data_IF_214159935421
#
_entry.id   IF_214159935421
#
_cell.length_a   1.000
_cell.length_b   1.000
_cell.length_c   1.000
_cell.angle_alpha   90.00
_cell.angle_beta   90.00
_cell.angle_gamma   90.00
#
_symmetry.space_group_name_H-M   'P 1'
#
loop_
_entity.id
_entity.type
_entity.pdbx_description
1 polymer ?
#
# COMPACT_ATOMS: atom_id res chain seq x y z
N UNK A 1 -4.28 5.97 0.64
CA UNK A 1 -3.09 5.32 0.18
C UNK A 1 -2.07 5.47 -0.87
N UNK A 2 -2.45 5.48 -2.24
CA UNK A 2 -1.77 5.24 -3.39
C UNK A 2 -0.78 6.62 -3.13
N UNK A 3 -0.76 7.32 -2.87
CA UNK A 3 -0.30 9.04 -3.09
C UNK A 3 0.70 8.55 -2.31
N UNK A 4 0.52 8.30 -0.95
CA UNK A 4 1.32 7.77 0.14
C UNK A 4 2.58 6.69 -0.38
N UNK A 5 2.43 5.99 -0.60
CA UNK A 5 2.48 4.57 -0.93
C UNK A 5 3.64 4.80 -2.14
N UNK A 6 3.29 5.49 -3.18
CA UNK A 6 4.10 5.66 -4.66
C UNK A 6 5.33 6.96 -4.23
N UNK A 7 5.08 7.73 -3.40
CA UNK A 7 5.57 8.77 -2.64
C UNK A 7 6.65 8.38 -1.95
N UNK A 8 6.37 7.22 -1.20
CA UNK A 8 7.24 7.06 -0.19
C UNK A 8 8.41 5.67 -1.20
N UNK A 9 8.00 5.24 -2.01
CA UNK A 9 8.73 4.28 -2.73
C UNK A 9 9.36 5.28 -3.90
N UNK A 10 9.43 6.06 -4.12
CA UNK A 10 10.20 7.03 -5.30
C UNK A 10 11.04 8.22 -3.97
N UNK A 11 10.95 8.19 -2.47
CA UNK A 11 11.50 8.70 -1.35
C UNK A 11 12.17 7.62 -1.08
N UNK A 12 12.68 5.76 -1.57
CA UNK A 12 13.35 4.96 -1.04
C UNK A 12 14.50 5.03 -2.15
N UNK A 13 14.70 5.86 -3.54
CA UNK A 13 15.81 5.64 -4.00
C UNK A 13 15.17 4.67 -5.71
N UNK A 14 14.01 4.39 -5.56
CA UNK A 14 13.15 3.28 -6.31
C UNK A 14 13.37 4.46 -7.87
N UNK A 15 13.48 3.56 -8.65
CA UNK A 15 13.50 4.29 -9.90
C UNK A 15 11.86 3.95 -10.55
N UNK A 16 10.80 5.24 -9.82
CA UNK A 16 9.91 5.15 -10.52
C UNK A 16 9.61 5.05 -11.73
N UNK A 17 10.59 6.45 -12.10
CA UNK A 17 10.10 6.89 -13.48
C UNK A 17 10.41 5.54 -14.69
N UNK A 18 11.01 5.28 -14.93
CA UNK A 18 11.47 3.69 -15.27
C UNK A 18 10.47 2.72 -15.59
N UNK A 19 10.18 2.48 -14.15
CA UNK A 19 8.74 1.40 -14.20
C UNK A 19 7.42 2.01 -14.93
N UNK A 20 7.17 3.74 -14.66
CA UNK A 20 5.97 4.24 -15.45
C UNK A 20 6.06 3.93 -17.11
N UNK A 21 7.63 4.01 -17.14
CA UNK A 21 7.58 4.02 -18.79
C UNK A 21 7.74 2.60 -19.44
N UNK A 22 7.48 1.67 -18.18
CA UNK A 22 8.22 0.06 -18.60
C UNK A 22 9.26 -0.39 -19.31
N UNK A 23 10.86 0.80 -18.78
CA UNK A 23 11.62 0.23 -18.97
C UNK A 23 11.95 -0.53 -17.75
N UNK A 24 11.74 -0.87 -16.80
CA UNK A 24 11.70 -1.55 -15.68
C UNK A 24 10.67 -2.55 -14.93
N UNK A 25 10.59 -3.68 -14.56
CA UNK A 25 9.47 -4.43 -13.99
C UNK A 25 9.35 -3.62 -12.16
N UNK A 26 8.06 -3.83 -12.22
CA UNK A 26 7.91 -3.06 -10.74
C UNK A 26 6.59 -4.54 -10.50
N UNK A 27 7.05 -5.12 -9.37
CA UNK A 27 6.30 -6.09 -8.64
C UNK A 27 5.06 -5.30 -7.46
N UNK A 28 3.80 -5.72 -7.78
CA UNK A 28 3.18 -5.18 -6.70
C UNK A 28 2.12 -6.24 -6.19
N UNK A 29 1.96 -6.45 -5.08
CA UNK A 29 1.09 -6.98 -4.13
C UNK A 29 -0.14 -6.83 -3.95
N UNK A 30 -1.42 -6.31 -4.47
CA UNK A 30 -2.16 -6.41 -3.67
C UNK A 30 -3.71 -7.19 -2.90
N UNK A 31 -3.73 -7.28 -1.60
CA UNK A 31 -4.24 -7.81 -0.45
C UNK A 31 -5.77 -6.99 -0.76
N UNK A 32 -6.56 -7.77 -0.83
CA UNK A 32 -7.98 -7.46 -0.78
C UNK A 32 -8.12 -6.34 -2.40
N UNK A 33 -9.22 -7.45 -3.26
CA UNK A 33 -9.70 -6.88 -4.39
C UNK A 33 -10.90 -5.70 -4.65
N UNK A 34 -11.50 -5.93 -3.65
CA UNK A 34 -13.06 -5.18 -3.89
C UNK A 34 -13.07 -5.16 -5.60
N UNK A 35 -13.15 -3.67 -6.33
CA UNK A 35 -13.98 -4.03 -7.25
C UNK A 35 -12.72 -3.78 -8.46
N UNK A 36 -11.51 -3.62 -8.08
CA UNK A 36 -10.15 -3.91 -8.75
C UNK A 36 -10.28 -2.76 -9.21
N UNK A 37 -10.26 -2.15 -8.58
CA UNK A 37 -9.86 -0.29 -9.44
C UNK A 37 -8.78 -0.13 -8.42
N UNK A 38 -7.83 -0.45 -7.71
CA UNK A 38 -6.52 -0.51 -7.07
C UNK A 38 -5.56 -0.42 -8.43
N UNK A 39 -5.53 -1.40 -8.42
CA UNK A 39 -4.70 -2.69 -9.37
C UNK A 39 -5.20 -2.31 -10.69
N UNK A 40 -5.99 -2.13 -11.48
CA UNK A 40 -6.20 -1.50 -12.82
C UNK A 40 -5.67 0.27 -12.93
N UNK A 41 -5.90 0.44 -11.43
CA UNK A 41 -5.01 1.84 -11.81
C UNK A 41 -3.63 1.81 -11.89
N UNK A 42 -3.06 1.10 -11.35
CA UNK A 42 -2.12 1.53 -11.06
C UNK A 42 -1.17 0.21 -12.25
N UNK A 43 -2.15 -0.75 -12.67
CA UNK A 43 -1.50 -1.32 -13.99
C UNK A 43 -1.21 0.05 -15.31
N UNK A 44 -2.67 0.72 -15.00
CA UNK A 44 -3.06 1.58 -16.12
C UNK A 44 -2.04 2.85 -16.29
N UNK A 45 -1.16 3.25 -15.28
CA UNK A 45 -0.37 4.50 -15.27
C UNK A 45 0.90 3.38 -15.15
N UNK A 46 1.31 2.72 -14.67
CA UNK A 46 2.88 2.17 -14.39
C UNK A 46 2.67 1.12 -15.32
N UNK A 47 3.68 1.61 -16.91
CA UNK A 47 3.38 0.03 -17.59
C UNK A 47 4.02 -1.09 -17.56
N UNK A 48 5.43 -0.67 -16.12
CA UNK A 48 6.14 -2.20 -16.22
C UNK A 48 5.83 -2.51 -14.98
N UNK A 49 4.21 -2.24 -14.15
CA UNK A 49 4.06 -2.59 -12.83
C UNK A 49 3.39 -4.22 -13.42
N UNK A 50 3.72 -5.05 -12.72
CA UNK A 50 3.08 -6.49 -12.74
C UNK A 50 2.28 -6.84 -11.22
N UNK A 51 1.05 -6.90 -11.42
CA UNK A 51 0.43 -7.13 -10.04
C UNK A 51 -0.64 -7.87 -9.50
N UNK A 52 -0.33 -9.00 -8.81
CA UNK A 52 -0.77 -10.01 -8.28
C UNK A 52 -1.43 -9.23 -7.37
N UNK A 53 -2.73 -9.56 -7.21
CA UNK A 53 -4.20 -9.16 -6.58
C UNK A 53 -4.95 -10.65 -5.87
N UNK A 54 -4.90 -10.51 -4.49
CA UNK A 54 -5.71 -11.60 -3.58
C UNK A 54 -6.69 -11.33 -2.92
N UNK A 55 -7.78 -12.20 -3.05
CA UNK A 55 -9.37 -11.72 -2.34
C UNK A 55 -9.58 -13.41 -2.12
N UNK A 56 -9.99 -13.23 -1.26
CA UNK A 56 -10.51 -14.28 -0.14
C UNK A 56 -12.19 -14.51 -0.55
N UNK A 57 -12.62 -13.79 -1.10
CA UNK A 57 -14.40 -13.66 -1.37
C UNK A 57 -14.76 -13.88 -2.76
N UNK A 58 -14.29 -15.44 -3.37
CA UNK A 58 -15.34 -15.63 -4.85
C UNK A 58 -16.77 -14.70 -5.29
N UNK A 59 -17.70 -14.17 -4.86
CA UNK A 59 -19.03 -13.26 -4.57
C UNK A 59 -18.81 -12.03 -4.96
N UNK A 60 -16.97 -11.41 -4.15
CA UNK A 60 -16.52 -10.00 -4.35
C UNK A 60 -16.06 -10.44 -5.77
N UNK A 61 -14.86 -11.41 -5.86
CA UNK A 61 -14.45 -11.19 -7.29
C UNK A 61 -15.58 -11.48 -8.34
N UNK A 62 -16.77 -12.26 -8.07
CA UNK A 62 -17.65 -12.19 -9.23
C UNK A 62 -18.27 -10.98 -9.60
N UNK A 63 -18.52 -10.13 -8.65
CA UNK A 63 -19.21 -9.09 -8.53
C UNK A 63 -17.82 -7.86 -9.05
N UNK A 64 -17.46 -7.79 -9.14
CA UNK A 64 -16.40 -6.90 -9.99
C UNK A 64 -15.83 -7.63 -10.73
N UNK A 65 -15.70 -8.49 -11.79
CA UNK A 65 -15.93 -8.83 -13.32
C UNK A 65 -17.48 -8.31 -13.98
N UNK A 66 -18.42 -9.15 -13.25
CA UNK A 66 -19.67 -8.76 -14.08
C UNK A 66 -20.41 -7.92 -13.57
N UNK A 67 -20.44 -7.17 -12.75
CA UNK A 67 -21.01 -5.47 -12.28
C UNK A 67 -20.25 -4.23 -12.49
N UNK A 68 -18.87 -4.57 -12.79
CA UNK A 68 -17.65 -3.33 -12.51
C UNK A 68 -16.77 -3.39 -13.26
N UNK A 69 -16.80 -4.61 -14.33
CA UNK A 69 -15.95 -4.69 -15.82
C UNK A 69 -14.61 -4.90 -15.42
N UNK A 70 -13.71 -5.70 -14.25
CA UNK A 70 -13.18 -6.45 -14.19
C UNK A 70 -12.33 -7.64 -15.24
N UNK A 71 -11.23 -7.48 -15.77
CA UNK A 71 -10.86 -8.14 -16.35
C UNK A 71 -10.97 -9.81 -15.94
N UNK A 72 -11.70 -10.38 -16.98
CA UNK A 72 -12.30 -11.95 -16.40
C UNK A 72 -10.77 -12.96 -16.20
N UNK A 73 -10.13 -12.57 -17.40
CA UNK A 73 -9.00 -13.62 -17.84
C UNK A 73 -7.65 -13.24 -16.57
N UNK A 74 -7.80 -12.46 -16.50
CA UNK A 74 -6.89 -12.02 -14.79
C UNK A 74 -6.95 -12.92 -13.90
N UNK A 75 -7.96 -13.57 -13.67
CA UNK A 75 -8.58 -14.54 -12.51
C UNK A 75 -7.70 -16.05 -12.87
N UNK A 76 -6.79 -16.19 -11.77
CA UNK A 76 -5.83 -17.69 -11.74
C UNK A 76 -6.58 -18.45 -11.43
N UNK A 77 -7.28 -19.20 -12.52
CA UNK A 77 -7.64 -20.72 -11.93
C UNK A 77 -6.48 -21.59 -11.50
N UNK A 78 -6.29 -22.64 -10.62
CA UNK A 78 -5.53 -23.73 -11.13
C UNK A 78 -5.42 -24.65 -11.84
N UNK A 79 -6.48 -24.58 -12.86
CA UNK A 79 -6.43 -24.99 -14.11
C UNK A 79 -6.40 -24.62 -14.79
N UNK A 80 -4.81 -24.69 -16.21
CA UNK A 80 -4.75 -23.34 -17.24
C UNK A 80 -5.50 -23.63 -18.35
N UNK A 81 -6.05 -22.22 -18.33
CA UNK A 81 -7.05 -22.07 -19.61
C UNK A 81 -7.30 -20.30 -19.64
N UNK A 82 -6.22 -19.64 -19.14
CA UNK A 82 -5.93 -18.32 -19.87
C UNK A 82 -6.89 -18.62 -21.22
N UNK A 83 -7.84 -18.17 -21.16
CA UNK A 83 -9.43 -17.69 -22.24
C UNK A 83 -8.16 -16.67 -23.14
N UNK A 84 -7.51 -16.57 -24.10
CA UNK A 84 -6.83 -15.57 -24.90
C UNK A 84 -7.99 -14.53 -25.25
N UNK A 85 -7.51 -13.12 -24.53
CA UNK A 85 -8.54 -12.32 -24.84
C UNK A 85 -8.98 -12.00 -26.18
N UNK A 86 -10.29 -11.61 -26.68
CA UNK A 86 -11.47 -11.59 -27.98
C UNK A 86 -10.68 -10.19 -28.38
N UNK A 87 -10.74 -9.82 -29.55
CA UNK A 87 -10.03 -8.42 -30.00
C UNK A 87 -11.08 -7.23 -29.32
N UNK A 88 -12.02 -7.33 -28.41
CA UNK A 88 -12.69 -6.29 -27.91
C UNK A 88 -12.04 -6.27 -26.66
N UNK A 89 -11.63 -6.94 -25.97
CA UNK A 89 -10.75 -7.39 -24.82
C UNK A 89 -9.64 -6.68 -24.80
N UNK A 90 -8.93 -6.83 -26.04
CA UNK A 90 -7.48 -6.46 -26.62
C UNK A 90 -7.43 -4.68 -26.45
N UNK A 91 -8.63 -4.47 -26.96
CA UNK A 91 -8.92 -2.83 -27.63
C UNK A 91 -8.99 -2.15 -25.77
N UNK A 92 -10.04 -3.13 -25.16
CA UNK A 92 -10.22 -2.36 -23.90
C UNK A 92 -9.19 -1.74 -23.25
N UNK A 93 -8.78 -2.84 -22.77
CA UNK A 93 -7.24 -3.08 -21.51
C UNK A 93 -5.95 -3.02 -22.95
N UNK A 94 -5.76 -3.07 -23.63
CA UNK A 94 -4.20 -2.52 -24.39
C UNK A 94 -2.89 -2.87 -23.64
N UNK A 95 -3.16 -4.81 -23.09
CA UNK A 95 -2.06 -5.47 -22.95
C UNK A 95 -2.05 -4.98 -21.19
N UNK A 96 -2.63 -4.34 -20.60
CA UNK A 96 -2.52 -4.41 -18.79
C UNK A 96 -3.59 -5.33 -18.18
N UNK A 97 -3.57 -6.05 -18.82
CA UNK A 97 -4.98 -7.57 -18.27
C UNK A 97 -3.59 -8.22 -18.21
N UNK A 98 -2.44 -8.52 -18.92
CA UNK A 98 -1.75 -9.63 -19.25
C UNK A 98 -0.71 -9.17 -18.01
N UNK A 99 -0.70 -8.47 -17.20
CA UNK A 99 -0.34 -7.69 -15.77
C UNK A 99 -0.86 -7.74 -14.50
N UNK A 100 -2.23 -8.46 -14.86
CA UNK A 100 -3.06 -8.15 -13.45
C UNK A 100 -3.26 -10.09 -13.31
N UNK A 101 -3.20 -10.53 -12.54
CA UNK A 101 -3.01 -11.54 -11.86
C UNK A 101 -3.56 -11.77 -10.33
N UNK A 102 -5.36 -12.01 -10.09
CA UNK A 102 -6.08 -12.34 -9.37
C UNK A 102 -6.31 -13.47 -8.96
N UNK A 103 -5.93 -13.98 -7.60
CA UNK A 103 -5.86 -14.97 -6.96
C UNK A 103 -6.97 -15.04 -5.79
N UNK A 104 -8.47 -16.24 -5.70
CA UNK A 104 -8.51 -16.49 -5.09
C UNK A 104 -7.98 -17.27 -3.56
N UNK A 105 -7.63 -16.27 -2.73
CA UNK A 105 -6.91 -17.10 -1.57
C UNK A 105 -7.00 -16.25 -0.51
N UNK A 106 -6.87 -16.87 0.92
CA UNK A 106 -6.58 -16.33 1.23
C UNK A 106 -5.11 -15.46 2.17
N UNK A 107 -4.80 -14.51 2.39
CA UNK A 107 -3.68 -13.24 1.89
C UNK A 107 -2.39 -14.01 3.23
N UNK A 108 -2.93 -14.70 3.91
CA UNK A 108 -1.48 -15.46 4.95
C UNK A 108 -0.97 -16.62 3.98
N UNK A 109 -2.10 -17.13 3.32
CA UNK A 109 -1.92 -18.37 2.53
C UNK A 109 -1.45 -18.43 1.42
N UNK A 110 -1.94 -16.89 0.54
CA UNK A 110 -0.45 -17.00 -0.66
C UNK A 110 0.52 -16.30 -0.39
N UNK A 111 0.77 -15.62 0.79
CA UNK A 111 2.36 -15.08 0.72
C UNK A 111 3.17 -16.16 1.46
N UNK A 112 2.57 -16.99 2.47
CA UNK A 112 3.41 -18.07 2.76
C UNK A 112 3.90 -18.77 1.34
N UNK A 113 3.39 -19.14 0.77
CA UNK A 113 3.27 -20.44 -0.16
C UNK A 113 4.04 -19.63 -1.91
N UNK A 114 4.73 -18.03 -1.66
CA UNK A 114 4.76 -17.27 -2.88
C UNK A 114 6.33 -17.21 -2.21
N UNK A 115 7.45 -17.08 -3.16
CA UNK A 115 9.03 -16.57 -3.34
C UNK A 115 9.03 -15.65 -3.72
N UNK A 116 7.71 -14.64 -4.35
CA UNK A 116 8.26 -13.45 -5.07
C UNK A 116 8.81 -12.67 -3.96
N UNK A 117 9.33 -11.22 -4.39
CA UNK A 117 10.12 -10.14 -3.72
C UNK A 117 8.78 -9.25 -4.54
N UNK A 118 8.57 -7.84 -3.60
CA UNK A 118 7.23 -7.27 -3.99
C UNK A 118 8.17 -5.78 -3.77
N UNK A 119 8.43 -4.90 -4.86
CA UNK A 119 8.75 -3.50 -4.76
C UNK A 119 7.65 -2.48 -3.69
N UNK A 120 6.45 -3.03 -4.06
CA UNK A 120 5.27 -2.46 -2.87
C UNK A 120 3.96 -2.99 -2.88
N UNK A 121 3.73 -3.42 -1.73
CA UNK A 121 2.41 -4.59 -0.96
C UNK A 121 1.73 -3.29 -0.69
N UNK A 122 -0.04 -3.37 -1.31
CA UNK A 122 -1.25 -2.10 -1.17
C UNK A 122 -1.53 -3.32 0.24
N UNK A 123 -2.46 -3.03 0.71
CA UNK A 123 -3.51 -4.27 1.97
C UNK A 123 -4.58 -2.93 1.67
N UNK A 124 -5.88 -3.50 1.14
CA UNK A 124 -7.03 -2.71 1.63
C UNK A 124 -8.25 -4.09 2.13
N UNK A 125 -7.94 -4.70 2.68
CA UNK A 125 -8.80 -5.42 2.92
C UNK A 125 -9.62 -5.55 4.38
N UNK A 126 -11.04 -5.42 4.60
CA UNK A 126 -11.37 -5.98 5.67
C UNK A 126 -12.46 -7.30 5.96
N UNK A 127 -12.77 -7.35 6.73
CA UNK A 127 -13.34 -8.43 7.38
C UNK A 127 -15.09 -7.82 6.93
N UNK A 128 -16.49 -8.49 7.14
CA UNK A 128 -17.77 -8.71 6.76
C UNK A 128 -18.60 -7.37 8.10
N UNK A 129 -17.65 -6.88 8.76
CA UNK A 129 -17.88 -5.76 9.78
C UNK A 129 -16.95 -4.78 9.62
N UNK A 130 -16.33 -4.49 8.80
CA UNK A 130 -15.64 -3.64 8.05
C UNK A 130 -14.60 -3.27 9.26
N UNK A 131 -13.91 -4.26 9.46
CA UNK A 131 -12.66 -4.50 10.59
C UNK A 131 -11.43 -4.90 9.75
N UNK A 132 -10.16 -4.05 10.32
CA UNK A 132 -9.06 -4.87 9.43
C UNK A 132 -8.60 -6.30 10.32
N UNK A 133 -8.92 -7.06 9.58
CA UNK A 133 -8.71 -8.88 10.39
C UNK A 133 -7.54 -8.80 11.14
N UNK A 134 -7.75 -9.27 11.94
CA UNK A 134 -6.19 -9.71 13.23
C UNK A 134 -5.27 -10.13 12.55
N UNK A 135 -5.39 -11.14 12.05
CA UNK A 135 -4.32 -12.49 11.20
C UNK A 135 -3.81 -11.66 10.52
N UNK A 136 -4.00 -10.50 9.62
CA UNK A 136 -3.16 -9.32 9.09
C UNK A 136 -2.26 -8.67 9.47
N UNK A 137 -1.90 -8.22 11.06
CA UNK A 137 -1.36 -7.31 11.91
C UNK A 137 -0.81 -7.85 12.81
N UNK A 138 -1.56 -8.94 13.81
CA UNK A 138 -1.44 -9.55 15.14
C UNK A 138 0.58 -10.40 14.94
N UNK A 139 1.15 -10.22 15.56
CA UNK A 139 2.58 -10.71 15.55
C UNK A 139 2.39 -12.22 15.53
N UNK A 140 1.41 -13.06 16.46
CA UNK A 140 1.17 -14.28 17.24
C UNK A 140 0.86 -14.84 15.60
N UNK A 141 0.68 -14.50 14.74
CA UNK A 141 0.35 -14.83 13.01
C UNK A 141 1.35 -14.47 12.37
N UNK A 142 1.59 -15.86 11.35
CA UNK A 142 2.75 -15.75 10.47
C UNK A 142 2.76 -14.46 9.22
N UNK A 143 1.54 -14.19 9.13
CA UNK A 143 1.33 -13.52 8.20
C UNK A 143 2.58 -12.12 8.31
N UNK A 144 2.67 -11.14 9.12
CA UNK A 144 3.71 -10.55 8.83
C UNK A 144 5.38 -10.52 9.11
N UNK A 145 5.17 -12.01 9.49
CA UNK A 145 6.89 -12.37 9.29
C UNK A 145 6.57 -12.43 7.32
N UNK A 146 6.46 -13.39 7.01
CA UNK A 146 5.99 -13.67 5.78
C UNK A 146 5.92 -12.69 5.02
N UNK A 147 4.95 -11.27 5.09
CA UNK A 147 5.16 -9.87 4.48
C UNK A 147 6.54 -9.38 5.02
N UNK A 148 7.25 -9.31 5.50
CA UNK A 148 8.22 -8.63 5.34
C UNK A 148 9.65 -9.41 5.04
N UNK A 149 9.54 -10.98 4.73
CA UNK A 149 10.31 -11.44 3.61
C UNK A 149 10.16 -11.68 2.26
N UNK A 150 8.63 -10.75 1.75
CA UNK A 150 8.47 -11.42 0.95
C UNK A 150 8.66 -9.45 -0.03
N UNK A 151 9.17 -8.66 0.59
CA UNK A 151 9.21 -7.38 0.42
C UNK A 151 10.96 -7.07 0.42
N UNK A 152 10.94 -6.53 -0.97
CA UNK A 152 12.31 -5.68 -1.79
C UNK A 152 13.40 -5.20 -0.53
N UNK A 153 14.04 -5.72 -0.26
CA UNK A 153 15.16 -5.85 1.35
C UNK A 153 15.41 -4.28 0.95
N UNK A 154 15.71 -3.08 -0.12
CA UNK A 154 16.27 -1.89 -0.08
C UNK A 154 15.18 -0.80 -0.07
N UNK A 155 14.10 -1.13 -0.56
CA UNK A 155 13.25 0.06 -1.10
C UNK A 155 11.67 -0.44 -1.05
N UNK A 156 11.33 -1.92 -0.56
CA UNK A 156 10.32 -2.61 -0.09
C UNK A 156 9.45 -1.58 0.55
N UNK A 157 8.38 -1.58 0.06
CA UNK A 157 7.34 -0.61 0.94
C UNK A 157 5.82 -1.08 1.30
N UNK A 158 5.20 -1.21 2.43
CA UNK A 158 3.89 -1.24 2.65
C UNK A 158 3.12 -0.80 3.16
N UNK A 159 1.50 -0.46 2.39
CA UNK A 159 0.85 0.48 2.72
C UNK A 159 -0.48 -0.39 3.02
N UNK A 160 -0.79 0.10 3.98
CA UNK A 160 -1.77 -0.48 4.60
C UNK A 160 -2.99 0.80 5.01
N UNK A 161 -4.17 0.38 4.45
CA UNK A 161 -5.81 1.09 4.50
C UNK A 161 -6.19 0.67 5.97
N UNK A 162 -6.34 1.70 6.84
CA UNK A 162 -6.98 1.59 7.98
C UNK A 162 -8.40 2.49 7.98
N UNK A 163 -9.41 1.96 8.55
CA UNK A 163 -10.69 2.75 9.30
C UNK A 163 -10.31 3.58 10.57
N UNK A 164 -10.98 4.76 10.36
CA UNK A 164 -10.33 5.74 11.54
C UNK A 164 -10.92 5.01 12.78
N UNK A 165 -10.67 4.33 13.86
CA UNK A 165 -10.99 3.86 14.91
C UNK A 165 -11.46 5.30 16.32
N UNK A 166 -10.98 6.38 15.88
CA UNK A 166 -10.93 7.11 16.58
C UNK A 166 -12.03 7.60 16.99
N UNK A 167 -12.29 7.01 18.41
CA UNK A 167 -13.98 7.32 19.27
C UNK A 167 -14.18 8.64 19.07
N UNK A 168 -15.47 8.92 18.65
CA UNK A 168 -16.27 10.21 18.64
C UNK A 168 -16.87 10.04 19.98
N UNK A 169 -16.40 10.15 20.89
CA UNK A 169 -16.61 10.18 22.56
C UNK A 169 -15.52 10.09 23.09
N UNK A 170 -14.87 12.16 23.33
CA UNK A 170 -14.49 12.88 25.00
C UNK A 170 -15.03 14.30 24.54
N UNK A 171 -16.11 14.55 24.90
CA UNK A 171 -16.07 15.79 24.96
C UNK A 171 -15.56 16.83 25.69
N UNK A 172 -14.47 16.29 26.83
CA UNK A 172 -13.89 16.90 27.89
C UNK A 172 -12.46 17.30 26.70
N UNK A 173 -12.17 16.66 25.57
CA UNK A 173 -10.45 16.88 25.45
C UNK A 173 -10.64 18.03 24.16
N UNK A 174 -11.76 19.10 23.82
CA UNK A 174 -11.98 19.44 23.09
C UNK A 174 -11.82 20.86 23.40
N UNK A 175 -11.64 21.29 24.94
CA UNK A 175 -11.43 22.69 25.54
C UNK A 175 -9.83 23.05 25.26
N UNK A 176 -8.69 21.91 24.73
CA UNK A 176 -7.49 22.46 24.96
C UNK A 176 -7.01 22.37 23.40
N UNK A 177 -6.73 22.76 22.53
CA UNK A 177 -6.03 23.27 21.38
C UNK A 177 -6.49 24.38 20.44
N UNK A 178 -6.15 25.02 20.30
CA UNK A 178 -6.45 25.78 18.91
C UNK A 178 -5.47 25.71 18.10
N UNK A 179 -5.37 24.78 17.58
CA UNK A 179 -4.07 24.35 16.21
C UNK A 179 -4.99 22.57 15.90
N UNK A 180 -4.82 22.84 14.41
CA UNK A 180 -5.53 21.90 13.64
C UNK A 180 -6.47 20.56 14.01
N UNK A 181 -7.37 19.95 14.19
CA UNK A 181 -8.09 18.73 14.77
C UNK A 181 -6.95 17.87 14.21
N UNK A 182 -5.70 17.43 14.48
CA UNK A 182 -5.11 15.89 14.53
C UNK A 182 -6.08 14.84 15.29
N UNK A 183 -7.01 14.22 14.85
CA UNK A 183 -7.95 12.90 15.68
C UNK A 183 -6.49 12.50 15.98
N UNK A 184 -6.39 11.88 17.61
CA UNK A 184 -5.65 11.61 17.73
C UNK A 184 -6.15 9.93 16.78
N UNK A 185 -5.04 9.25 16.81
CA UNK A 185 -5.02 7.67 16.25
C UNK A 185 -5.40 6.57 17.04
N UNK A 186 -6.61 6.31 16.86
CA UNK A 186 -7.37 5.12 18.06
C UNK A 186 -6.15 4.19 18.63
N UNK A 187 -6.53 3.45 19.27
CA UNK A 187 -5.86 2.57 20.34
C UNK A 187 -5.29 1.75 19.43
N UNK A 188 -6.41 0.92 18.85
CA UNK A 188 -6.44 -0.40 17.38
C UNK A 188 -5.20 0.32 16.28
N UNK A 189 -5.70 1.31 15.55
CA UNK A 189 -4.67 1.75 14.37
C UNK A 189 -3.42 2.09 14.91
N UNK A 190 -3.26 2.14 16.18
CA UNK A 190 -2.20 2.41 16.78
C UNK A 190 -1.24 0.88 16.77
N UNK A 191 -1.79 0.34 17.58
CA UNK A 191 -1.47 -1.37 17.53
C UNK A 191 -0.82 -2.26 16.33
N UNK A 192 -2.01 -1.65 15.57
CA UNK A 192 -1.70 -2.30 13.96
C UNK A 192 -0.24 -1.83 13.17
N UNK A 193 0.06 0.26 13.50
CA UNK A 193 0.93 0.71 13.09
C UNK A 193 2.13 0.28 13.50
N UNK A 194 2.25 -0.02 15.27
CA UNK A 194 3.37 -0.71 15.66
C UNK A 194 4.03 -1.87 15.25
N UNK A 195 2.70 -2.95 15.22
CA UNK A 195 3.06 -4.41 14.85
C UNK A 195 3.72 -4.24 13.17
N UNK A 196 3.04 -3.52 12.60
CA UNK A 196 4.05 -3.23 11.03
C UNK A 196 5.03 -2.86 11.10
N UNK A 197 5.50 -1.96 11.75
CA UNK A 197 6.69 -1.11 11.89
C UNK A 197 8.13 -1.74 12.68
N UNK A 198 7.59 -2.88 14.27
CA UNK A 198 8.28 -3.63 14.30
C UNK A 198 8.61 -4.51 14.10
N UNK A 199 8.06 -5.49 12.79
CA UNK A 199 7.76 -6.50 12.15
C UNK A 199 9.05 -6.01 10.54
N UNK A 200 8.52 -4.71 10.02
CA UNK A 200 9.37 -4.52 8.81
C UNK A 200 10.78 -3.97 8.89
N UNK A 201 10.78 -3.07 10.37
CA UNK A 201 12.12 -2.13 10.33
C UNK A 201 12.71 -2.96 11.53
N UNK A 202 11.92 -3.09 12.24
CA UNK A 202 13.12 -3.50 13.47
C UNK A 202 12.40 -2.57 14.80
N UNK A 203 12.94 -3.01 16.19
CA UNK A 203 13.09 -2.70 17.42
C UNK A 203 14.12 -1.92 17.29
N UNK A 204 15.22 -1.80 16.57
CA UNK A 204 16.64 -1.67 17.49
C UNK A 204 17.83 -0.84 16.36
N UNK A 205 18.13 0.07 16.16
CA UNK A 205 19.30 0.48 14.94
C UNK A 205 20.42 -0.28 15.27
N UNK A 206 20.34 -1.51 14.29
CA UNK A 206 21.63 -1.85 14.26
C UNK A 206 22.23 -1.35 13.33
N UNK A 207 23.36 -0.69 14.15
CA UNK A 207 24.39 0.61 13.06
C UNK A 207 25.95 -0.59 12.07
N UNK A 208 25.53 -1.42 11.19
CA UNK A 208 25.95 -1.93 10.35
C UNK A 208 25.52 -1.49 8.71
N UNK A 209 26.69 -0.38 8.02
CA UNK A 209 27.15 -0.62 7.02
C UNK A 209 25.62 0.10 6.25
N UNK A 210 25.64 1.58 6.07
CA UNK A 210 25.18 2.08 5.00
C UNK A 210 24.23 1.72 4.27
N UNK A 211 22.83 1.41 5.02
CA UNK A 211 21.54 0.67 4.58
C UNK A 211 20.93 2.33 5.07
N UNK A 212 20.10 2.77 3.92
CA UNK A 212 18.54 3.48 4.44
C UNK A 212 18.12 3.20 5.57
N UNK A 213 17.90 4.65 6.43
CA UNK A 213 17.39 3.76 7.21
C UNK A 213 15.68 3.69 7.07
N UNK A 214 14.91 2.41 7.88
CA UNK A 214 13.60 2.33 7.77
C UNK A 214 12.55 2.79 8.28
N UNK A 215 11.47 3.33 7.50
CA UNK A 215 10.87 4.72 8.10
C UNK A 215 9.39 3.56 8.00
N UNK A 216 8.45 4.43 9.36
CA UNK A 216 6.93 4.00 9.24
C UNK A 216 6.31 5.52 9.51
N UNK A 217 5.12 5.97 8.97
CA UNK A 217 4.21 7.01 9.13
C UNK A 217 2.53 6.80 9.09
N UNK A 218 2.02 7.47 9.12
CA UNK A 218 0.36 7.16 8.64
C UNK A 218 0.03 8.38 8.46
N UNK A 219 -0.82 8.83 7.67
CA UNK A 219 -1.50 10.21 7.05
C UNK A 219 -3.18 9.70 7.17
N UNK A 220 -3.73 10.32 7.98
CA UNK A 220 -5.58 10.48 8.08
C UNK A 220 -5.84 11.71 7.03
N UNK A 221 -7.23 10.93 6.34
CA UNK A 221 -8.17 11.80 5.90
C UNK A 221 -9.26 11.88 6.58
N UNK A 222 -9.67 12.99 7.62
CA UNK A 222 -10.75 12.82 8.71
C UNK A 222 -12.27 13.06 7.61
N UNK A 223 -11.74 13.35 6.93
CA UNK A 223 -13.63 13.89 6.07
C UNK A 223 -13.98 12.13 5.14
N UNK A 224 -13.10 11.17 5.04
CA UNK A 224 -13.70 10.16 4.91
C UNK A 224 -13.33 8.80 6.03
N UNK A 225 -13.08 9.25 6.93
CA UNK A 225 -12.78 8.28 8.12
C UNK A 225 -11.33 7.62 7.95
N UNK A 226 -10.65 7.55 7.40
CA UNK A 226 -9.11 6.68 6.85
C UNK A 226 -8.18 6.92 7.25
N UNK A 227 -7.32 6.17 7.29
CA UNK A 227 -6.02 6.62 7.96
C UNK A 227 -4.69 5.04 7.28
N UNK A 228 -4.26 6.45 6.07
CA UNK A 228 -3.63 5.16 4.82
C UNK A 228 -1.45 5.20 6.02
N UNK A 229 -1.34 3.80 6.96
CA UNK A 229 0.10 3.31 7.38
C UNK A 229 0.94 2.96 5.84
N UNK A 230 2.22 3.83 5.60
CA UNK A 230 3.23 3.25 5.35
C UNK A 230 4.11 3.05 6.15
N UNK A 231 4.93 1.54 5.63
CA UNK A 231 5.92 1.55 6.14
C UNK A 231 7.31 1.20 5.17
N UNK A 232 8.36 1.58 5.11
CA UNK A 232 9.38 1.49 4.33
C UNK A 232 10.75 0.44 4.43
N UNK A 233 11.45 -0.10 4.11
CA UNK A 233 12.72 -0.85 4.54
C UNK A 233 13.91 0.05 4.28
N UNK A 234 13.82 1.20 3.25
CA UNK A 234 14.80 2.61 3.13
C UNK A 234 14.10 3.32 2.61
N UNK A 235 14.52 4.62 3.75
CA UNK A 235 13.86 5.74 3.18
C UNK A 235 15.51 6.63 3.56
N UNK A 236 15.79 7.50 2.24
CA UNK A 236 17.05 8.07 2.29
C UNK A 236 16.78 9.65 2.33
N UNK A 237 17.49 10.46 3.56
CA UNK A 237 17.24 11.68 4.20
C UNK A 237 18.77 12.15 3.80
N UNK A 238 18.85 13.07 3.23
CA UNK A 238 20.08 14.01 3.14
C UNK A 238 20.46 14.49 4.62
N UNK A 239 21.43 13.92 5.30
CA UNK A 239 21.85 13.91 6.23
C UNK A 239 21.15 14.28 7.59
N UNK A 240 21.71 13.29 8.17
CA UNK A 240 20.67 13.44 9.86
C UNK A 240 19.58 12.49 10.61
N UNK A 241 19.14 12.63 11.46
CA UNK A 241 18.31 11.33 12.32
C UNK A 241 16.92 11.98 11.55
N UNK A 242 16.08 10.66 11.21
CA UNK A 242 14.88 10.79 11.06
C UNK A 242 14.06 11.67 11.23
N UNK A 243 13.78 12.67 11.64
CA UNK A 243 13.41 14.23 12.34
C UNK A 243 12.27 14.31 11.61
N UNK A 244 10.93 14.44 12.05
CA UNK A 244 9.13 14.47 11.30
C UNK A 244 9.36 15.51 9.98
N UNK A 245 9.65 16.33 10.33
CA UNK A 245 9.74 17.89 9.16
C UNK A 245 10.64 17.29 8.20
N UNK A 246 11.85 16.70 8.38
CA UNK A 246 12.71 16.34 7.33
C UNK A 246 12.35 15.33 6.54
N UNK A 247 11.52 14.48 7.02
CA UNK A 247 10.78 12.90 6.37
C UNK A 247 9.74 13.61 5.98
N UNK A 248 9.23 14.44 6.34
CA UNK A 248 8.18 15.16 5.57
C UNK A 248 8.01 16.24 4.27
N UNK A 249 9.34 16.58 4.45
CA UNK A 249 9.95 17.67 3.28
C UNK A 249 10.00 16.97 2.41
N UNK A 250 11.12 15.57 2.70
CA UNK A 250 11.47 14.81 1.61
C UNK A 250 10.39 14.08 0.65
N UNK A 251 9.26 13.62 1.21
CA UNK A 251 7.83 13.16 1.06
C UNK A 251 7.13 14.08 -0.02
N UNK A 252 7.34 15.42 0.57
CA UNK A 252 6.71 16.42 -0.37
C UNK A 252 7.19 16.93 -1.76
N UNK A 253 8.22 16.67 -1.39
CA UNK A 253 9.40 17.17 -2.59
C UNK A 253 9.42 15.56 -3.89
N UNK A 254 8.70 14.53 -3.28
CA UNK A 254 8.61 14.05 -4.45
C UNK A 254 7.28 13.62 -4.57
N UNK A 255 6.69 13.96 -3.68
CA UNK A 255 4.60 14.31 -4.16
C UNK A 255 4.94 14.27 -5.82
N UNK A 256 5.54 15.85 -6.04
CA UNK A 256 5.55 16.89 -6.86
C UNK A 256 5.70 15.90 -8.33
N UNK A 257 6.86 15.16 -7.80
CA UNK A 257 7.35 14.28 -9.16
C UNK A 257 6.85 13.20 -9.61
N UNK A 258 6.13 12.57 -8.58
CA UNK A 258 5.33 11.28 -8.83
C UNK A 258 4.05 11.74 -9.50
N UNK A 259 3.45 13.01 -9.12
CA UNK A 259 2.04 13.91 -9.62
C UNK A 259 2.36 14.09 -10.63
N UNK A 260 3.69 14.37 -11.27
CA UNK A 260 4.01 14.93 -12.55
C UNK A 260 4.27 13.37 -13.68
N UNK A 261 5.03 12.26 -12.92
CA UNK A 261 5.42 11.45 -13.61
C UNK A 261 4.74 10.43 -14.42
N UNK A 262 3.18 10.09 -13.32
CA UNK A 262 1.94 9.30 -13.14
C UNK A 262 0.82 10.23 -13.92
N UNK A 263 1.24 11.27 -14.35
CA UNK A 263 0.21 12.15 -14.89
C UNK A 263 -0.90 12.18 -14.27
N UNK A 264 -0.96 12.32 -12.57
CA UNK A 264 -2.31 11.86 -11.56
C UNK A 264 -3.24 13.11 -11.69
N UNK A 265 -4.41 12.81 -11.45
CA UNK A 265 -5.78 13.54 -11.86
C UNK A 265 -5.67 14.78 -10.81
N UNK A 266 -5.17 13.76 -9.49
CA UNK A 266 -5.28 14.64 -8.32
C UNK A 266 -3.73 14.87 -7.49
N UNK A 267 -3.46 15.74 -6.43
CA UNK A 267 -2.20 15.89 -6.23
C UNK A 267 -2.19 15.09 -5.20
N UNK A 268 -0.81 14.46 -4.96
CA UNK A 268 -0.22 13.29 -3.66
C UNK A 268 -0.13 14.16 -2.62
N UNK A 269 0.49 15.60 -2.78
CA UNK A 269 0.73 16.84 -2.03
C UNK A 269 -0.54 17.14 -1.03
N UNK A 270 -1.24 17.06 -1.26
CA UNK A 270 -3.20 16.97 -0.53
C UNK A 270 -2.85 16.00 0.50
N UNK A 271 -3.02 15.08 0.01
CA UNK A 271 -3.07 13.68 1.06
C UNK A 271 -1.85 13.64 1.80
N UNK A 272 -0.56 13.99 1.54
CA UNK A 272 0.61 13.67 2.47
C UNK A 272 0.51 14.02 3.48
N UNK A 273 0.33 16.12 3.38
CA UNK A 273 0.33 17.26 4.21
C UNK A 273 -0.46 16.74 5.53
N UNK A 274 -1.41 15.82 5.49
CA UNK A 274 -3.18 15.90 6.20
C UNK A 274 -2.91 14.70 7.41
N UNK A 275 -2.66 15.07 8.58
CA UNK A 275 -2.95 14.37 9.40
C UNK A 275 -1.98 13.05 9.74
N UNK A 276 -0.43 13.62 9.16
CA UNK A 276 1.16 12.98 9.14
C UNK A 276 1.15 12.80 10.36
N UNK A 277 1.80 11.97 10.79
CA UNK A 277 2.36 11.42 11.89
C UNK A 277 3.61 10.46 11.68
N UNK A 278 5.00 10.76 12.26
CA UNK A 278 5.91 9.90 12.31
C UNK A 278 5.81 8.48 13.26
N UNK A 279 5.50 7.79 12.76
CA UNK A 279 5.90 6.28 14.12
C UNK A 279 7.38 6.35 14.36
N UNK A 280 7.30 6.82 15.86
CA UNK A 280 8.19 6.43 17.30
C UNK A 280 8.70 4.94 17.26
#
# INVERSE_FOLDING_TARGET
MVSAGLTTLSSCNYDLLNAVNGRKDMRVLCIGHGGGSLPLFLASKIKGAVIDIVEIDPLVISASIHAMGFPSFSVIHSSHCARSPNTIDEVLWRGIHERLFLYESDAEKFILNRGNLYDIIFIDAYDGDDVFPRKLWDPDYPFLKALSSSLHPCHGTVVVNLHSDADVLDPDVFIASNFEPVLPMGRYVSEVCQAYKDMLVGKQRSFSQKQCAGLGFAVSVPWVCNTTLVVCRGFCVSSGALHRDSVLNALISKSLEVDRDLDLPFSCLQYLKRGFVLLS
#
